data_IF_042935769591
#
_entry.id   IF_042935769591
#
_cell.length_a   1.000
_cell.length_b   1.000
_cell.length_c   1.000
_cell.angle_alpha   90.00
_cell.angle_beta   90.00
_cell.angle_gamma   90.00
#
_symmetry.space_group_name_H-M   'P 1'
#
loop_
_entity.id
_entity.type
_entity.pdbx_description
1 polymer ?
#
# COMPACT_ATOMS: atom_id res chain seq x y z
N UNK A 1 -16.70 14.81 -17.32
CA UNK A 1 -16.20 14.80 -19.00
C UNK A 1 -17.56 14.47 -19.64
N UNK A 2 -17.45 15.35 -20.77
CA UNK A 2 -18.78 15.27 -21.87
C UNK A 2 -18.37 13.91 -22.04
N UNK A 3 -19.92 13.07 -22.16
CA UNK A 3 -20.24 11.42 -22.70
C UNK A 3 -21.07 12.12 -24.03
N UNK A 4 -20.67 11.28 -25.20
CA UNK A 4 -21.26 10.83 -26.14
C UNK A 4 -21.37 9.22 -26.50
N UNK A 5 -23.01 9.13 -26.41
CA UNK A 5 -23.64 8.03 -26.34
C UNK A 5 -24.24 7.87 -27.67
N UNK A 6 -24.26 6.83 -28.79
CA UNK A 6 -24.44 6.93 -29.86
C UNK A 6 -25.25 5.01 -30.18
N UNK A 7 -26.33 4.67 -30.45
CA UNK A 7 -27.21 3.90 -30.26
C UNK A 7 -28.01 3.33 -31.63
N UNK A 8 -28.31 2.25 -31.81
CA UNK A 8 -28.83 1.76 -33.20
C UNK A 8 -29.36 0.51 -32.90
N UNK A 9 -30.55 0.34 -33.30
CA UNK A 9 -31.36 -0.69 -32.16
C UNK A 9 -32.68 -1.16 -33.64
N UNK A 10 -32.68 -2.20 -33.86
CA UNK A 10 -34.05 -2.79 -34.40
C UNK A 10 -34.84 -4.06 -33.71
N UNK A 11 -35.83 -3.44 -33.27
CA UNK A 11 -37.19 -4.40 -32.09
C UNK A 11 -38.21 -5.12 -33.24
N UNK A 12 -38.19 -6.21 -33.18
CA UNK A 12 -39.33 -6.71 -33.67
C UNK A 12 -40.31 -7.84 -33.00
N UNK A 13 -41.81 -7.22 -32.72
CA UNK A 13 -42.40 -8.41 -31.94
C UNK A 13 -43.48 -8.19 -32.64
N UNK A 14 -44.10 -9.43 -32.69
CA UNK A 14 -45.59 -10.11 -33.34
C UNK A 14 -46.23 -10.32 -32.50
N UNK A 15 -47.19 -10.13 -32.30
CA UNK A 15 -48.49 -10.27 -31.45
C UNK A 15 -49.81 -10.94 -31.90
N UNK A 16 -50.29 -11.87 -31.44
CA UNK A 16 -51.59 -12.61 -32.10
C UNK A 16 -52.74 -11.82 -32.16
N UNK A 17 -53.26 -12.09 -32.76
CA UNK A 17 -54.57 -10.69 -33.01
C UNK A 17 -55.85 -10.72 -31.94
N UNK A 18 -55.96 -9.89 -31.25
CA UNK A 18 -56.68 -9.89 -30.01
C UNK A 18 -57.88 -8.80 -30.21
N UNK A 19 -58.19 -8.59 -31.39
CA UNK A 19 -59.41 -7.62 -31.78
C UNK A 19 -59.60 -7.88 -33.17
N UNK A 20 -60.97 -7.40 -33.39
CA UNK A 20 -61.27 -7.29 -34.96
C UNK A 20 -60.68 -6.23 -35.85
N UNK A 21 -60.08 -4.98 -34.89
CA UNK A 21 -60.03 -3.71 -35.14
C UNK A 21 -58.02 -4.26 -35.57
N UNK A 22 -57.48 -4.96 -35.45
CA UNK A 22 -56.28 -5.23 -35.37
C UNK A 22 -55.70 -5.92 -36.60
N UNK A 23 -57.08 -6.78 -37.50
CA UNK A 23 -57.07 -7.65 -38.57
C UNK A 23 -56.95 -9.15 -38.10
N UNK A 24 -57.06 -9.87 -38.60
CA UNK A 24 -57.70 -11.43 -38.38
C UNK A 24 -55.75 -12.09 -38.52
N UNK A 25 -55.26 -11.14 -38.86
CA UNK A 25 -53.21 -12.15 -39.11
C UNK A 25 -52.48 -11.68 -37.86
N UNK A 26 -52.85 -11.36 -36.97
CA UNK A 26 -52.05 -10.46 -35.86
C UNK A 26 -51.40 -9.66 -36.38
N UNK A 27 -50.73 -8.60 -35.24
CA UNK A 27 -49.95 -7.34 -35.74
C UNK A 27 -48.16 -7.59 -35.55
N UNK A 28 -47.32 -7.13 -36.79
CA UNK A 28 -46.17 -7.50 -36.81
C UNK A 28 -45.99 -5.96 -36.44
N UNK A 29 -44.95 -5.44 -35.01
CA UNK A 29 -44.60 -4.26 -34.97
C UNK A 29 -42.87 -4.26 -35.37
N UNK A 30 -42.63 -3.69 -36.65
CA UNK A 30 -41.05 -3.37 -36.45
C UNK A 30 -40.62 -1.80 -36.15
N UNK A 31 -39.59 -2.12 -35.32
CA UNK A 31 -39.00 -0.68 -34.96
C UNK A 31 -37.60 -0.55 -34.87
N UNK A 32 -37.48 0.36 -35.93
CA UNK A 32 -35.74 1.06 -35.96
C UNK A 32 -35.67 2.05 -35.17
N UNK A 33 -34.74 1.97 -34.50
CA UNK A 33 -34.46 3.36 -33.58
C UNK A 33 -33.06 3.76 -33.36
N UNK A 34 -32.94 5.05 -33.68
CA UNK A 34 -31.58 5.40 -33.85
C UNK A 34 -31.15 6.63 -32.78
N UNK A 35 -30.46 6.97 -31.53
CA UNK A 35 -29.97 7.72 -30.66
C UNK A 35 -28.73 8.27 -30.60
N UNK A 36 -28.61 9.82 -30.53
CA UNK A 36 -27.35 10.12 -30.25
C UNK A 36 -27.72 10.81 -29.17
N UNK A 37 -26.61 11.13 -27.88
CA UNK A 37 -26.99 11.52 -26.68
C UNK A 37 -25.58 12.31 -27.02
N UNK A 38 -25.49 13.77 -26.00
CA UNK A 38 -24.61 13.80 -25.61
C UNK A 38 -24.64 14.79 -24.35
N UNK A 39 -24.17 14.40 -23.24
CA UNK A 39 -24.10 14.96 -21.43
C UNK A 39 -23.22 15.58 -20.65
N UNK A 40 -23.08 16.48 -20.34
CA UNK A 40 -22.01 16.86 -19.47
C UNK A 40 -22.61 17.02 -18.04
N UNK A 41 -21.76 17.02 -17.16
CA UNK A 41 -21.98 17.76 -15.92
C UNK A 41 -21.05 18.66 -15.69
N UNK A 42 -21.62 20.11 -15.67
CA UNK A 42 -20.88 21.60 -15.21
C UNK A 42 -19.98 21.27 -14.39
N UNK A 43 -19.05 22.70 -13.66
CA UNK A 43 -18.21 22.13 -12.55
C UNK A 43 -18.82 22.89 -11.49
N UNK A 44 -19.97 23.95 -11.69
CA UNK A 44 -20.51 24.33 -10.79
C UNK A 44 -22.02 23.66 -10.45
N UNK A 45 -22.15 22.48 -10.57
CA UNK A 45 -23.23 21.46 -10.11
C UNK A 45 -24.47 21.10 -11.20
N UNK A 46 -24.35 21.91 -12.13
CA UNK A 46 -25.53 21.59 -13.01
C UNK A 46 -25.04 20.26 -13.89
N UNK A 47 -26.02 20.05 -14.92
CA UNK A 47 -26.41 18.62 -15.52
C UNK A 47 -27.09 19.28 -16.98
N UNK A 48 -26.16 19.31 -18.28
CA UNK A 48 -27.21 19.93 -19.82
C UNK A 48 -26.88 18.13 -20.45
N UNK A 49 -28.03 17.88 -20.88
CA UNK A 49 -27.79 17.17 -21.97
C UNK A 49 -28.95 17.21 -23.26
N UNK A 50 -28.23 16.99 -24.20
CA UNK A 50 -28.77 17.00 -25.60
C UNK A 50 -29.00 15.88 -26.15
N UNK A 51 -30.09 15.17 -26.49
CA UNK A 51 -30.41 13.94 -27.26
C UNK A 51 -31.35 14.07 -28.01
N UNK A 52 -30.85 13.17 -29.61
CA UNK A 52 -31.69 13.30 -30.70
C UNK A 52 -32.29 11.29 -31.36
N UNK A 53 -33.40 11.35 -31.05
CA UNK A 53 -33.94 10.17 -31.35
C UNK A 53 -34.65 10.32 -32.53
N UNK A 54 -34.79 8.46 -33.03
CA UNK A 54 -35.25 8.55 -34.29
C UNK A 54 -35.97 7.30 -34.55
N UNK A 55 -36.99 7.25 -34.46
CA UNK A 55 -37.70 6.07 -34.57
C UNK A 55 -38.68 6.14 -36.11
N UNK A 56 -38.24 4.41 -36.43
CA UNK A 56 -38.94 4.12 -37.69
C UNK A 56 -39.78 2.70 -37.70
N UNK A 57 -40.79 3.23 -37.11
CA UNK A 57 -42.13 1.73 -37.11
C UNK A 57 -42.63 1.41 -38.05
N UNK A 58 -42.51 0.10 -38.34
CA UNK A 58 -43.80 -0.44 -39.51
C UNK A 58 -44.67 -1.27 -38.65
N UNK A 59 -46.09 -0.99 -38.88
CA UNK A 59 -47.54 -1.99 -38.46
C UNK A 59 -47.79 -2.48 -39.19
N UNK A 60 -48.18 -3.65 -39.26
CA UNK A 60 -49.11 -3.96 -40.29
C UNK A 60 -50.59 -4.09 -39.81
N UNK A 61 -51.07 -2.89 -38.89
CA UNK A 61 -52.29 -2.62 -37.92
C UNK A 61 -53.03 -2.24 -39.38
N UNK A 62 -54.90 -2.36 -39.38
CA UNK A 62 -55.16 -1.77 -40.76
C UNK A 62 -55.86 -0.23 -39.92
N UNK A 63 -55.55 0.27 -38.76
CA UNK A 63 -56.13 1.54 -38.15
C UNK A 63 -54.92 2.75 -38.28
N UNK A 64 -53.72 2.27 -38.89
CA UNK A 64 -52.11 3.02 -38.21
C UNK A 64 -52.39 4.05 -39.91
N UNK A 65 -52.81 5.36 -39.90
CA UNK A 65 -52.82 6.43 -40.77
C UNK A 65 -51.51 6.60 -41.49
N UNK A 66 -50.09 6.05 -40.41
CA UNK A 66 -49.42 6.23 -41.23
C UNK A 66 -47.71 5.21 -41.22
N UNK A 67 -47.68 4.68 -42.26
CA UNK A 67 -46.92 3.42 -42.43
C UNK A 67 -45.80 3.24 -43.36
N UNK A 68 -44.64 3.12 -43.20
CA UNK A 68 -44.13 3.10 -41.63
C UNK A 68 -44.50 4.56 -41.05
N UNK A 69 -44.28 4.90 -39.66
CA UNK A 69 -44.43 6.34 -39.19
C UNK A 69 -42.81 6.70 -38.61
N UNK A 70 -42.18 7.51 -39.34
CA UNK A 70 -41.26 8.13 -38.52
C UNK A 70 -40.96 9.23 -37.97
N UNK A 71 -40.74 8.93 -36.91
CA UNK A 71 -41.04 9.64 -35.38
C UNK A 71 -38.87 10.41 -34.97
N UNK A 72 -38.98 10.99 -35.29
CA UNK A 72 -37.75 11.88 -34.85
C UNK A 72 -38.10 13.11 -33.59
N UNK A 73 -37.03 12.77 -32.82
CA UNK A 73 -37.51 13.45 -31.49
C UNK A 73 -35.89 14.57 -31.32
N UNK A 74 -35.84 15.79 -30.70
CA UNK A 74 -34.47 16.59 -30.11
C UNK A 74 -35.03 17.18 -29.14
N UNK A 75 -34.14 16.50 -27.38
CA UNK A 75 -34.77 16.83 -26.63
C UNK A 75 -33.37 17.87 -26.05
N UNK A 76 -33.23 18.93 -25.42
CA UNK A 76 -32.43 19.42 -24.99
C UNK A 76 -32.85 19.37 -23.04
N UNK A 77 -31.71 18.92 -22.14
CA UNK A 77 -32.67 18.93 -20.86
C UNK A 77 -31.05 19.49 -19.84
N UNK A 78 -31.66 20.67 -19.02
CA UNK A 78 -30.99 21.49 -18.18
C UNK A 78 -31.31 21.33 -16.93
N UNK A 79 -30.35 20.85 -16.15
CA UNK A 79 -30.78 20.65 -14.93
C UNK A 79 -29.44 21.21 -13.75
N UNK A 80 -30.28 22.67 -13.21
CA UNK A 80 -29.26 23.24 -11.91
C UNK A 80 -29.66 23.30 -10.55
N UNK A 81 -29.41 22.70 -9.65
CA UNK A 81 -29.29 22.49 -8.26
C UNK A 81 -29.37 24.06 -7.49
N UNK A 82 -30.01 24.49 -6.64
CA UNK A 82 -29.98 25.95 -6.06
C UNK A 82 -29.49 25.62 -4.68
N UNK A 83 -29.80 24.66 -4.01
CA UNK A 83 -29.54 24.54 -2.33
C UNK A 83 -28.46 23.41 -2.34
N UNK A 84 -29.23 22.27 -2.51
CA UNK A 84 -28.74 20.85 -1.68
C UNK A 84 -27.80 20.59 -3.66
N UNK A 85 -26.45 20.15 -3.38
CA UNK A 85 -25.62 19.87 -4.53
C UNK A 85 -25.00 21.10 -5.06
N UNK A 86 -25.63 22.54 -4.73
CA UNK A 86 -24.81 23.41 -5.29
C UNK A 86 -23.25 23.80 -5.06
N UNK A 87 -23.04 24.05 -4.29
CA UNK A 87 -21.50 24.15 -3.42
C UNK A 87 -20.88 23.06 -3.62
N UNK A 88 -21.22 21.69 -3.30
CA UNK A 88 -20.42 20.53 -3.26
C UNK A 88 -21.65 19.30 -3.81
N UNK A 89 -21.03 18.60 -4.48
CA UNK A 89 -22.29 17.52 -4.70
C UNK A 89 -21.51 16.11 -4.93
N UNK A 90 -21.96 14.72 -5.16
CA UNK A 90 -21.43 13.53 -4.95
C UNK A 90 -19.88 13.42 -5.90
N UNK A 91 -19.98 14.19 -7.07
CA UNK A 91 -18.96 14.03 -7.66
C UNK A 91 -17.70 15.21 -8.01
N UNK A 92 -18.19 16.18 -7.03
CA UNK A 92 -16.79 17.10 -7.09
C UNK A 92 -16.46 16.83 -5.17
N UNK A 93 -17.18 16.43 -4.79
CA UNK A 93 -16.44 15.10 -3.63
C UNK A 93 -15.68 14.43 -3.65
N UNK A 94 -15.74 13.76 -5.03
CA UNK A 94 -14.91 12.15 -5.29
C UNK A 94 -13.54 12.74 -5.97
N UNK A 95 -13.81 14.10 -6.60
CA UNK A 95 -12.78 14.75 -7.64
C UNK A 95 -11.83 15.38 -6.29
N UNK A 96 -12.28 15.85 -5.56
CA UNK A 96 -11.41 16.97 -3.99
C UNK A 96 -10.85 15.41 -3.14
N UNK A 97 -11.45 14.40 -3.29
CA UNK A 97 -10.68 13.21 -2.61
C UNK A 97 -10.02 12.53 -2.85
N UNK A 98 -10.42 12.53 -4.34
CA UNK A 98 -9.19 11.89 -5.26
C UNK A 98 -7.83 12.81 -5.59
N UNK A 99 -8.03 14.09 -5.32
CA UNK A 99 -7.05 14.55 -5.26
C UNK A 99 -6.34 14.53 -4.18
N UNK A 100 -6.72 14.75 -2.94
CA UNK A 100 -6.20 14.36 -1.73
C UNK A 100 -5.65 12.90 -1.47
N UNK A 101 -6.28 12.01 -2.18
CA UNK A 101 -5.47 10.88 -2.05
C UNK A 101 -4.24 10.79 -3.41
N UNK A 102 -4.28 11.19 -4.22
CA UNK A 102 -2.83 11.08 -4.95
C UNK A 102 -1.84 12.15 -4.51
N UNK A 103 -2.25 13.11 -3.27
CA UNK A 103 -1.13 13.71 -2.25
C UNK A 103 -0.45 12.22 -1.34
N UNK A 104 -1.61 11.74 -0.64
CA UNK A 104 -1.46 10.58 0.17
C UNK A 104 -0.75 9.43 -0.54
N UNK A 105 -0.73 9.27 -1.86
CA UNK A 105 0.27 8.16 -2.61
C UNK A 105 1.17 8.53 -2.84
N UNK A 106 1.65 10.16 -3.21
CA UNK A 106 2.92 10.99 -3.28
C UNK A 106 3.55 10.56 -2.23
N UNK A 107 3.18 10.90 -1.07
CA UNK A 107 3.25 10.77 0.19
C UNK A 107 3.98 9.40 0.66
N UNK A 108 3.17 8.36 0.34
CA UNK A 108 3.81 6.62 0.28
C UNK A 108 4.69 6.23 -0.56
N UNK A 109 5.14 7.28 -1.70
CA UNK A 109 5.93 6.53 -3.05
C UNK A 109 7.47 7.58 -1.89
N UNK A 110 7.66 8.91 -1.10
CA UNK A 110 8.44 9.03 -0.14
C UNK A 110 8.74 8.32 0.64
N UNK A 111 7.94 7.43 1.66
CA UNK A 111 8.25 6.66 2.31
C UNK A 111 8.71 5.90 2.06
N UNK A 112 8.33 4.70 0.81
CA UNK A 112 8.80 3.56 0.25
C UNK A 112 10.21 3.76 -0.28
N UNK A 113 10.42 5.06 -0.72
CA UNK A 113 11.86 5.57 -0.79
C UNK A 113 12.87 5.87 0.17
N UNK A 114 12.61 6.20 1.62
CA UNK A 114 13.12 6.12 2.68
C UNK A 114 13.16 4.69 3.37
N UNK A 115 12.30 3.78 3.11
CA UNK A 115 12.51 2.61 3.51
C UNK A 115 13.73 1.77 2.72
N UNK A 116 13.37 1.82 1.57
CA UNK A 116 14.23 1.27 0.29
C UNK A 116 15.45 1.28 0.58
N UNK A 117 15.87 2.96 0.85
CA UNK A 117 17.39 3.26 1.08
C UNK A 117 17.87 3.23 2.35
N UNK A 118 16.97 3.13 3.59
CA UNK A 118 17.63 2.98 4.64
C UNK A 118 17.70 1.47 4.68
N UNK A 119 16.64 0.21 4.39
CA UNK A 119 17.15 -1.18 3.87
C UNK A 119 18.55 -1.29 3.65
N UNK A 120 18.76 -0.90 2.45
CA UNK A 120 20.06 -0.64 1.37
C UNK A 120 21.25 -0.57 2.26
N UNK A 121 21.21 0.76 2.92
CA UNK A 121 22.12 1.37 3.92
C UNK A 121 22.25 0.02 5.15
N UNK A 122 21.05 -0.29 5.82
CA UNK A 122 21.74 -1.39 7.01
C UNK A 122 21.97 -2.30 6.25
N UNK A 123 21.57 -3.38 5.45
CA UNK A 123 22.47 -4.49 4.48
C UNK A 123 23.61 -4.41 3.98
N UNK A 124 24.19 -2.76 3.78
CA UNK A 124 25.99 -2.28 3.24
C UNK A 124 26.44 -2.37 4.64
N UNK A 125 26.14 -1.96 5.97
CA UNK A 125 26.89 -2.24 7.24
C UNK A 125 26.89 -3.31 7.59
N UNK A 126 25.65 -4.43 7.30
CA UNK A 126 25.87 -6.02 8.01
C UNK A 126 26.58 -6.83 7.22
N UNK A 127 27.05 -6.30 5.77
CA UNK A 127 27.82 -6.90 5.04
C UNK A 127 29.13 -6.56 5.39
N UNK A 128 29.31 -5.47 5.33
CA UNK A 128 30.77 -4.52 6.12
C UNK A 128 31.29 -5.31 7.53
N UNK A 129 30.15 -5.48 8.37
CA UNK A 129 30.50 -6.44 9.44
C UNK A 129 30.58 -7.47 9.68
N UNK A 130 30.23 -8.06 8.81
CA UNK A 130 30.24 -9.52 8.36
C UNK A 130 31.50 -9.74 7.92
N UNK A 131 32.41 -9.20 7.26
CA UNK A 131 33.83 -9.17 6.23
C UNK A 131 34.74 -9.14 7.85
N UNK A 132 34.11 -8.02 8.49
CA UNK A 132 35.17 -8.04 9.43
C UNK A 132 34.82 -8.88 10.38
N UNK A 133 33.91 -9.63 11.02
CA UNK A 133 33.71 -10.94 11.97
C UNK A 133 34.67 -11.88 10.86
N UNK A 134 34.87 -12.42 9.49
CA UNK A 134 35.42 -13.56 9.22
C UNK A 134 37.13 -13.23 9.26
N UNK A 135 37.53 -12.22 9.34
CA UNK A 135 38.63 -11.77 9.71
C UNK A 135 39.21 -12.46 10.75
N UNK A 136 38.30 -11.48 12.23
CA UNK A 136 38.61 -11.72 13.13
C UNK A 136 38.76 -13.52 13.35
N UNK A 137 37.94 -14.30 13.02
CA UNK A 137 37.93 -15.79 13.07
C UNK A 137 39.13 -16.14 12.42
N UNK A 138 39.18 -15.81 11.18
CA UNK A 138 40.37 -16.59 10.55
C UNK A 138 42.08 -15.76 11.33
N UNK A 139 42.07 -14.78 11.75
CA UNK A 139 43.19 -14.50 12.62
C UNK A 139 43.10 -15.21 13.99
N UNK A 140 42.06 -15.65 14.89
CA UNK A 140 41.56 -16.26 16.09
C UNK A 140 42.19 -18.19 15.13
N UNK A 141 41.73 -18.32 14.49
CA UNK A 141 41.65 -19.58 13.94
C UNK A 141 43.75 -19.82 13.44
N UNK A 142 44.29 -18.72 12.67
CA UNK A 142 45.52 -18.63 12.95
C UNK A 142 46.73 -18.74 14.13
N UNK A 143 45.72 -17.78 14.96
CA UNK A 143 46.69 -18.26 16.58
C UNK A 143 46.17 -19.31 17.24
N UNK A 144 45.11 -20.41 16.95
CA UNK A 144 45.08 -21.47 17.81
C UNK A 144 45.81 -22.58 16.73
N UNK A 145 46.04 -22.48 15.37
CA UNK A 145 46.71 -23.40 14.61
C UNK A 145 48.60 -23.30 15.22
N UNK A 146 48.88 -21.89 15.23
CA UNK A 146 50.37 -21.96 15.77
C UNK A 146 50.49 -22.65 17.52
N UNK A 147 49.53 -22.15 18.18
CA UNK A 147 49.61 -22.61 19.25
C UNK A 147 49.36 -24.35 19.48
N UNK A 148 48.41 -24.72 18.53
CA UNK A 148 48.76 -26.23 18.07
C UNK A 148 50.33 -26.97 17.44
N UNK A 149 51.03 -25.83 16.93
CA UNK A 149 52.33 -26.49 16.45
C UNK A 149 53.33 -26.11 17.24
N UNK A 150 52.66 -24.81 18.32
CA UNK A 150 53.86 -24.85 19.81
C UNK A 150 54.15 -26.04 20.51
N UNK A 151 52.51 -26.69 21.10
CA UNK A 151 52.45 -27.50 21.66
C UNK A 151 52.88 -29.27 21.21
N UNK A 152 52.67 -28.81 20.08
CA UNK A 152 53.22 -30.35 19.47
C UNK A 152 54.72 -30.75 19.29
N UNK A 153 55.48 -29.51 19.27
CA UNK A 153 56.89 -29.26 19.25
C UNK A 153 57.03 -29.66 20.54
N UNK A 154 56.78 -29.26 21.72
CA UNK A 154 56.83 -29.48 23.20
C UNK A 154 56.56 -30.95 23.53
N UNK A 155 55.40 -31.75 23.33
CA UNK A 155 55.26 -33.15 24.01
C UNK A 155 56.27 -33.63 23.12
N UNK A 156 56.35 -33.44 21.72
CA UNK A 156 57.87 -34.66 20.71
C UNK A 156 58.75 -34.19 21.49
N UNK A 157 59.07 -33.30 21.93
CA UNK A 157 60.44 -33.22 23.10
C UNK A 157 60.25 -33.61 24.68
N UNK A 158 59.17 -34.20 24.86
CA UNK A 158 58.59 -34.14 26.58
C UNK A 158 58.64 -33.21 27.60
N UNK A 159 58.39 -32.08 27.08
CA UNK A 159 58.71 -30.65 27.65
C UNK A 159 56.85 -30.45 28.18
N UNK A 160 55.97 -31.00 27.65
CA UNK A 160 54.90 -30.91 28.01
C UNK A 160 53.74 -31.93 27.84
N UNK A 161 52.92 -32.38 29.06
CA UNK A 161 51.61 -33.24 28.99
C UNK A 161 51.16 -33.37 27.51
N UNK A 162 50.65 -34.93 27.14
CA UNK A 162 50.23 -35.00 25.65
C UNK A 162 48.62 -34.76 25.71
N UNK A 163 48.04 -34.16 26.82
CA UNK A 163 46.83 -33.45 27.17
C UNK A 163 46.94 -32.22 26.82
N UNK A 164 48.00 -30.96 26.51
CA UNK A 164 48.16 -29.91 26.08
C UNK A 164 47.80 -30.01 24.66
N UNK A 165 48.29 -31.05 23.94
CA UNK A 165 48.31 -30.94 22.38
C UNK A 165 46.53 -31.47 21.75
N UNK A 166 45.93 -32.19 22.78
CA UNK A 166 44.67 -32.26 22.75
C UNK A 166 43.77 -31.14 22.44
N UNK A 167 43.59 -30.69 23.49
CA UNK A 167 43.39 -29.46 24.15
C UNK A 167 43.38 -27.95 23.11
N UNK A 168 45.04 -28.35 22.41
CA UNK A 168 45.12 -27.08 21.28
C UNK A 168 44.38 -26.99 20.53
N UNK A 169 44.38 -29.03 19.98
CA UNK A 169 43.89 -29.26 18.34
C UNK A 169 41.93 -29.07 18.97
N UNK A 170 41.76 -29.35 20.02
CA UNK A 170 40.22 -29.20 20.24
C UNK A 170 39.65 -27.39 19.93
N UNK A 171 40.70 -26.72 20.29
CA UNK A 171 40.20 -25.08 20.25
C UNK A 171 40.97 -24.95 18.52
N UNK A 172 41.67 -25.36 18.58
CA UNK A 172 41.76 -25.22 16.59
C UNK A 172 40.46 -25.72 15.75
N UNK A 173 39.91 -26.79 16.11
CA UNK A 173 38.68 -27.49 15.57
C UNK A 173 37.84 -26.44 15.83
N UNK A 174 37.46 -25.70 16.87
CA UNK A 174 36.16 -25.06 17.19
C UNK A 174 36.44 -23.75 16.56
N UNK A 175 37.59 -23.10 16.38
CA UNK A 175 38.18 -22.02 15.69
C UNK A 175 37.56 -22.06 14.11
N UNK A 176 37.75 -23.17 13.39
CA UNK A 176 37.48 -23.66 11.96
C UNK A 176 35.88 -23.79 12.00
N UNK A 177 34.75 -24.23 13.22
CA UNK A 177 33.92 -24.54 12.64
C UNK A 177 33.40 -23.06 12.90
N UNK A 178 33.99 -21.98 14.03
CA UNK A 178 33.40 -20.34 13.61
C UNK A 178 33.75 -19.79 12.73
N UNK A 179 34.85 -20.35 12.10
CA UNK A 179 35.32 -19.41 11.26
C UNK A 179 33.93 -19.81 9.42
N UNK A 180 33.62 -21.38 9.32
CA UNK A 180 32.66 -21.67 8.41
C UNK A 180 31.20 -21.04 8.84
N UNK A 181 30.91 -20.75 10.25
CA UNK A 181 29.59 -19.81 10.74
C UNK A 181 30.07 -19.10 10.08
N UNK A 182 30.68 -17.90 10.33
CA UNK A 182 31.29 -16.42 9.51
C UNK A 182 31.29 -16.13 8.56
N UNK A 183 31.86 -17.20 7.75
CA UNK A 183 31.94 -17.38 6.21
C UNK A 183 30.36 -17.08 5.57
N UNK A 184 29.80 -17.94 5.95
CA UNK A 184 28.11 -18.48 5.68
C UNK A 184 27.21 -17.11 6.31
N UNK A 185 27.64 -16.31 7.26
CA UNK A 185 27.03 -15.03 7.64
C UNK A 185 27.23 -13.65 6.78
N UNK A 186 28.31 -14.08 6.72
CA UNK A 186 29.07 -13.13 5.31
C UNK A 186 28.51 -12.66 3.83
N UNK A 187 28.54 -14.46 3.68
CA UNK A 187 27.58 -14.71 2.54
C UNK A 187 26.17 -14.90 2.28
N UNK A 188 25.49 -14.91 3.20
CA UNK A 188 24.17 -14.54 3.42
C UNK A 188 23.96 -12.63 3.81
N UNK A 189 24.37 -11.94 4.18
CA UNK A 189 24.10 -10.91 4.27
C UNK A 189 24.75 -10.03 3.07
N UNK A 190 25.57 -10.86 2.22
CA UNK A 190 25.79 -10.30 0.67
C UNK A 190 24.85 -10.65 -0.20
N UNK A 191 24.05 -11.72 0.09
CA UNK A 191 22.87 -12.17 -0.91
C UNK A 191 21.71 -10.78 -0.09
N UNK A 192 21.69 -10.65 0.83
CA UNK A 192 20.32 -9.72 1.30
C UNK A 192 20.45 -8.40 0.60
N UNK A 193 21.81 -7.95 0.63
CA UNK A 193 22.35 -6.75 -0.34
C UNK A 193 22.50 -6.49 -1.32
N UNK A 194 22.58 -7.99 -2.40
CA UNK A 194 22.21 -8.25 -3.46
C UNK A 194 20.91 -8.09 -4.26
N UNK A 195 20.06 -8.15 -3.19
CA UNK A 195 18.66 -8.10 -3.64
C UNK A 195 17.92 -7.25 -3.34
N UNK A 196 18.75 -6.00 -3.19
CA UNK A 196 18.59 -4.73 -2.86
C UNK A 196 19.43 -3.80 -3.65
N UNK A 197 19.88 -4.05 -4.40
CA UNK A 197 20.97 -3.19 -5.13
C UNK A 197 21.24 -3.58 -6.82
N UNK A 198 20.85 -4.72 -6.64
CA UNK A 198 20.99 -5.57 -7.81
C UNK A 198 19.73 -5.76 -8.94
N UNK A 199 19.61 -5.23 -10.25
CA UNK A 199 18.68 -5.58 -10.89
C UNK A 199 18.53 -7.43 -11.07
N UNK A 200 17.37 -8.26 -10.88
CA UNK A 200 17.21 -9.12 -10.88
C UNK A 200 16.94 -9.74 -12.08
N UNK A 201 16.88 -9.37 -13.30
CA UNK A 201 16.78 -9.44 -14.17
C UNK A 201 18.97 -9.38 -15.35
N UNK A 202 19.49 -9.08 -14.37
CA UNK A 202 20.87 -9.47 -14.81
C UNK A 202 21.67 -11.08 -14.72
N UNK A 203 21.78 -11.40 -15.74
CA UNK A 203 22.26 -12.79 -16.07
C UNK A 203 23.39 -12.87 -15.19
N UNK A 204 24.25 -12.20 -14.28
CA UNK A 204 24.96 -12.31 -13.52
C UNK A 204 24.79 -12.17 -12.08
N UNK A 205 23.25 -12.02 -11.73
CA UNK A 205 22.82 -11.42 -10.53
C UNK A 205 23.43 -12.18 -9.35
N UNK A 206 23.56 -13.80 -9.33
CA UNK A 206 23.96 -14.59 -8.27
C UNK A 206 25.53 -14.53 -8.62
N UNK A 207 26.15 -13.95 -9.33
CA UNK A 207 27.89 -14.38 -9.67
C UNK A 207 28.59 -13.27 -9.39
N UNK A 208 28.06 -11.79 -9.16
CA UNK A 208 28.52 -10.67 -8.86
C UNK A 208 28.70 -10.76 -7.31
N UNK A 209 30.59 -10.55 -7.01
CA UNK A 209 30.90 -10.61 -5.46
C UNK A 209 30.90 -8.92 -5.39
N UNK A 210 30.06 -8.62 -4.24
CA UNK A 210 30.13 -6.89 -3.59
C UNK A 210 31.11 -6.97 -2.46
N UNK A 211 32.56 -6.37 -2.72
CA UNK A 211 33.21 -6.02 -2.24
C UNK A 211 33.39 -5.06 -0.95
N UNK A 212 33.16 -4.35 0.14
CA UNK A 212 33.04 -3.11 0.50
C UNK A 212 34.12 -2.55 0.99
N UNK A 213 34.53 -1.09 0.60
CA UNK A 213 35.59 -0.53 0.95
C UNK A 213 35.38 0.39 1.97
N UNK A 214 34.12 0.23 2.49
CA UNK A 214 34.23 1.52 3.67
C UNK A 214 34.90 1.12 4.85
N UNK A 215 35.58 1.66 5.41
CA UNK A 215 36.06 1.83 6.95
C UNK A 215 34.59 2.34 8.03
N UNK A 216 34.67 1.31 8.92
CA UNK A 216 33.90 1.88 9.58
C UNK A 216 33.79 3.29 10.18
N UNK A 217 33.05 4.33 9.97
CA UNK A 217 32.89 5.80 10.42
C UNK A 217 33.42 6.29 11.52
N UNK A 218 34.37 7.27 12.22
CA UNK A 218 34.08 7.66 13.66
C UNK A 218 32.93 8.31 14.28
N UNK A 219 33.24 7.70 15.40
CA UNK A 219 31.45 8.01 16.22
C UNK A 219 31.15 9.46 15.97
N UNK A 220 29.84 9.97 15.69
CA UNK A 220 29.75 11.24 15.30
C UNK A 220 29.28 11.98 16.81
N UNK A 221 28.79 13.66 16.40
CA UNK A 221 28.25 13.92 17.75
C UNK A 221 26.80 13.69 18.15
N UNK A 222 26.96 14.13 19.66
CA UNK A 222 25.59 13.34 20.14
C UNK A 222 23.92 14.12 19.15
N UNK A 223 23.58 13.31 19.36
CA UNK A 223 21.85 13.67 18.24
C UNK A 223 21.24 14.75 19.60
N UNK A 224 21.23 15.69 18.94
CA UNK A 224 20.04 16.80 19.06
C UNK A 224 18.52 16.67 19.10
N UNK A 225 17.77 16.08 20.09
CA UNK A 225 16.82 15.20 20.09
C UNK A 225 15.66 16.40 20.10
N UNK A 226 15.71 17.33 20.42
CA UNK A 226 14.76 18.56 19.90
C UNK A 226 14.49 19.20 18.91
N UNK A 227 15.33 19.27 18.30
CA UNK A 227 15.26 19.30 17.00
C UNK A 227 14.89 18.40 15.65
N UNK A 228 15.53 17.46 16.60
CA UNK A 228 14.47 16.16 15.56
C UNK A 228 13.03 15.63 15.40
N UNK A 229 13.00 16.07 17.28
CA UNK A 229 11.16 15.97 17.39
C UNK A 229 10.65 17.38 16.73
N UNK A 230 11.01 18.21 16.40
CA UNK A 230 10.48 19.66 15.41
C UNK A 230 10.51 19.09 13.99
N UNK A 231 11.62 18.32 13.33
CA UNK A 231 11.25 17.92 12.05
C UNK A 231 10.17 16.92 12.03
N UNK A 232 10.30 15.67 12.81
CA UNK A 232 9.74 14.46 13.14
C UNK A 232 8.26 15.18 13.09
N UNK A 233 7.75 15.97 13.80
CA UNK A 233 6.29 16.76 13.60
C UNK A 233 5.76 17.67 12.89
N UNK A 234 6.61 17.89 12.09
CA UNK A 234 6.59 18.79 10.97
C UNK A 234 6.46 18.20 9.52
N UNK A 235 7.12 16.73 9.54
CA UNK A 235 7.94 16.61 7.74
C UNK A 235 7.53 14.80 8.07
N UNK A 236 7.09 14.06 8.99
CA UNK A 236 6.85 12.76 9.12
C UNK A 236 6.04 12.19 8.07
N UNK A 237 6.03 11.38 7.33
CA UNK A 237 5.36 10.98 5.89
C UNK A 237 4.05 10.41 6.60
N UNK A 238 3.75 9.41 7.62
CA UNK A 238 2.68 8.93 8.33
C UNK A 238 2.00 10.31 9.01
N UNK A 239 2.39 10.97 9.78
CA UNK A 239 1.35 12.50 10.20
C UNK A 239 0.85 13.21 8.95
N UNK A 240 1.97 13.72 7.89
CA UNK A 240 0.96 13.97 6.90
C UNK A 240 0.28 13.43 6.35
N UNK A 241 0.74 11.57 6.02
CA UNK A 241 -0.79 11.22 5.13
C UNK A 241 -1.82 11.57 6.36
N UNK A 242 -1.87 11.47 7.56
CA UNK A 242 -3.17 11.41 8.60
C UNK A 242 -3.75 12.67 8.69
N UNK A 243 -3.16 13.94 8.58
CA UNK A 243 -3.81 15.32 8.09
C UNK A 243 -4.54 15.29 7.33
N UNK A 244 -3.62 14.64 5.86
CA UNK A 244 -4.79 14.82 4.50
C UNK A 244 -5.74 13.94 4.66
N UNK A 245 -5.98 12.85 5.49
CA UNK A 245 -7.21 12.04 6.02
C UNK A 245 -8.22 12.78 6.21
N UNK A 246 -8.03 13.68 7.40
CA UNK A 246 -9.02 14.65 7.85
C UNK A 246 -9.40 15.40 6.90
N UNK A 247 -8.43 16.06 5.47
CA UNK A 247 -8.81 16.84 4.96
C UNK A 247 -9.80 16.09 3.90
N UNK A 248 -10.15 14.78 3.57
CA UNK A 248 -10.93 13.77 3.06
C UNK A 248 -12.12 13.64 4.05
N UNK A 249 -12.05 13.80 5.04
CA UNK A 249 -13.16 13.55 5.96
C UNK A 249 -13.65 14.93 6.00
N UNK A 250 -13.10 16.04 5.98
CA UNK A 250 -14.02 17.85 5.94
C UNK A 250 -14.25 17.56 4.41
N UNK A 251 -14.06 16.87 3.82
CA UNK A 251 -14.71 17.05 2.51
C UNK A 251 -16.39 16.06 2.23
N UNK A 252 -16.14 15.01 3.42
CA UNK A 252 -16.89 14.07 3.32
C UNK A 252 -18.40 14.60 4.23
N UNK A 253 -17.59 15.42 5.61
CA UNK A 253 -18.52 16.37 6.37
C UNK A 253 -19.02 17.45 5.81
N UNK A 254 -18.51 18.18 4.44
CA UNK A 254 -19.23 19.14 3.81
C UNK A 254 -20.28 18.63 2.70
N UNK A 255 -20.02 17.93 2.04
CA UNK A 255 -20.91 16.56 1.56
C UNK A 255 -22.42 16.34 2.24
N UNK A 256 -21.94 15.72 3.39
CA UNK A 256 -23.05 15.26 4.46
C UNK A 256 -24.01 16.85 4.79
N UNK A 257 -23.62 17.95 5.21
CA UNK A 257 -23.70 19.22 5.55
C UNK A 257 -24.84 19.27 3.69
N UNK A 258 -24.42 19.04 2.81
CA UNK A 258 -25.16 19.70 1.78
C UNK A 258 -26.36 19.07 1.47
N UNK A 259 -26.06 17.59 1.82
CA UNK A 259 -27.24 16.36 1.82
C UNK A 259 -28.52 16.24 2.79
N UNK A 260 -28.14 17.30 3.75
CA UNK A 260 -29.27 17.72 4.80
C UNK A 260 -30.25 18.75 4.19
N UNK A 261 -29.79 19.66 3.36
CA UNK A 261 -30.37 20.90 2.51
C UNK A 261 -31.68 20.53 1.64
N UNK A 262 -32.64 21.18 1.75
CA UNK A 262 -33.37 20.78 0.68
C UNK A 262 -32.96 20.46 -0.69
N UNK A 263 -33.38 19.98 -1.73
CA UNK A 263 -33.16 20.20 -2.77
C UNK A 263 -34.08 20.61 -3.87
N UNK A 264 -33.92 21.68 -4.31
CA UNK A 264 -34.37 22.99 -4.96
C UNK A 264 -33.94 22.92 -6.24
N UNK A 265 -34.34 22.71 -8.02
CA UNK A 265 -33.82 22.04 -8.67
C UNK A 265 -34.61 23.23 -9.99
N UNK A 266 -33.71 23.84 -10.34
CA UNK A 266 -34.35 24.40 -12.00
C UNK A 266 -33.97 23.32 -12.77
N UNK A 267 -35.24 23.13 -13.71
CA UNK A 267 -35.38 22.22 -14.70
C UNK A 267 -35.73 22.81 -16.08
N UNK A 268 -35.06 22.68 -17.09
CA UNK A 268 -35.71 23.37 -18.21
C UNK A 268 -35.08 22.22 -19.97
N UNK A 269 -36.61 21.76 -20.18
CA UNK A 269 -36.56 20.63 -20.98
C UNK A 269 -37.19 21.65 -22.30
N UNK A 270 -36.47 21.53 -24.04
CA UNK A 270 -36.91 21.91 -24.65
C UNK A 270 -36.95 20.57 -25.61
N UNK A 271 -38.08 20.59 -26.68
CA UNK A 271 -38.23 19.15 -27.01
C UNK A 271 -39.06 19.66 -28.37
N UNK A 272 -38.00 19.48 -29.63
CA UNK A 272 -39.07 19.50 -30.80
C UNK A 272 -38.86 18.08 -31.32
N UNK A 273 -40.39 17.92 -31.88
CA UNK A 273 -40.55 16.88 -32.84
C UNK A 273 -40.65 16.65 -34.13
N UNK A 274 -40.37 15.99 -35.00
CA UNK A 274 -40.82 15.70 -36.13
C UNK A 274 -41.43 14.45 -36.56
N UNK A 275 -42.92 14.65 -37.46
CA UNK A 275 -43.61 13.43 -37.75
C UNK A 275 -43.53 12.98 -39.07
N UNK A 276 -43.30 11.88 -39.92
CA UNK A 276 -43.07 11.47 -41.26
C UNK A 276 -43.17 10.44 -41.11
N UNK A 277 -43.02 9.69 -42.78
CA UNK A 277 -43.72 8.21 -43.10
C UNK A 277 -44.67 8.59 -44.29
N UNK A 278 -45.67 7.12 -44.49
CA UNK A 278 -45.91 7.44 -45.37
C UNK A 278 -47.21 7.27 -44.85
N UNK A 279 -48.05 8.44 -45.04
CA UNK A 279 -49.35 8.97 -44.82
C UNK A 279 -50.89 8.20 -46.16
N UNK A 280 -51.44 7.40 -45.18
CA UNK A 280 -52.57 6.62 -46.15
C UNK A 280 -53.77 7.41 -46.09
N UNK A 281 -54.02 8.09 -47.18
CA UNK A 281 -54.80 9.02 -46.73
C UNK A 281 -56.45 8.42 -47.65
N UNK A 282 -57.56 8.18 -47.10
CA UNK A 282 -58.36 7.10 -47.22
C UNK A 282 -59.88 8.12 -47.11
N UNK A 283 -60.86 7.54 -48.13
CA UNK A 283 -61.66 8.74 -48.92
C UNK A 283 -62.80 9.32 -47.48
N UNK A 284 -62.81 10.90 -47.62
CA UNK A 284 -63.75 11.41 -46.32
C UNK A 284 -65.23 11.35 -46.62
N UNK A 285 -65.36 10.73 -45.21
CA UNK A 285 -66.77 9.82 -44.97
C UNK A 285 -67.01 8.53 -44.46
N UNK A 286 -65.67 7.78 -44.86
CA UNK A 286 -65.61 6.23 -44.64
C UNK A 286 -64.59 6.02 -43.68
N UNK A 287 -64.88 5.37 -42.29
CA UNK A 287 -64.13 4.73 -41.30
C UNK A 287 -63.15 3.37 -41.88
N UNK A 288 -63.55 3.21 -43.23
CA UNK A 288 -62.81 2.08 -43.63
C UNK A 288 -62.63 1.97 -45.29
N UNK A 289 -63.01 3.04 -45.80
CA UNK A 289 -62.71 3.62 -47.33
C UNK A 289 -61.13 2.99 -47.80
N UNK A 290 -61.23 2.82 -49.00
CA UNK A 290 -60.19 2.61 -50.14
C UNK A 290 -59.08 3.92 -49.91
N UNK A 291 -57.93 3.38 -49.96
CA UNK A 291 -56.43 4.16 -49.35
C UNK A 291 -56.75 5.09 -51.21
N UNK A 292 -57.29 6.29 -51.16
CA UNK A 292 -57.43 7.16 -52.60
C UNK A 292 -56.42 7.96 -52.64
N UNK A 293 -54.96 7.95 -51.98
CA UNK A 293 -53.68 8.43 -52.47
C UNK A 293 -52.62 8.38 -51.13
N UNK A 294 -51.32 8.61 -51.37
CA UNK A 294 -50.38 8.34 -50.65
C UNK A 294 -49.54 9.64 -50.30
N UNK A 295 -49.35 10.70 -49.48
CA UNK A 295 -48.45 11.19 -49.47
C UNK A 295 -47.17 10.87 -48.47
N UNK A 296 -46.22 11.09 -49.00
CA UNK A 296 -44.86 10.67 -48.19
C UNK A 296 -44.46 11.88 -47.88
N UNK A 297 -44.15 11.79 -46.47
CA UNK A 297 -42.92 12.71 -45.79
C UNK A 297 -41.64 12.12 -45.90
N UNK A 298 -40.36 12.47 -46.71
CA UNK A 298 -39.66 12.07 -46.65
C UNK A 298 -38.70 12.55 -45.46
N UNK A 299 -37.73 11.32 -44.68
CA UNK A 299 -36.84 12.07 -43.31
C UNK A 299 -36.30 13.19 -43.39
N UNK A 300 -36.03 13.41 -44.44
CA UNK A 300 -35.23 14.81 -44.57
C UNK A 300 -35.68 16.02 -44.42
N UNK A 301 -37.53 15.86 -44.94
CA UNK A 301 -38.34 16.52 -44.18
C UNK A 301 -38.79 16.49 -42.63
N UNK A 302 -38.54 15.52 -41.96
CA UNK A 302 -38.70 15.41 -40.80
C UNK A 302 -37.69 15.28 -39.55
N UNK A 303 -35.98 15.81 -40.36
CA UNK A 303 -35.32 16.10 -39.57
C UNK A 303 -35.36 17.66 -39.77
N UNK A 304 -36.06 17.76 -41.19
CA UNK A 304 -35.85 19.74 -41.10
C UNK A 304 -37.32 19.71 -40.17
N UNK A 305 -38.40 19.50 -40.16
CA UNK A 305 -39.08 19.81 -38.95
C UNK A 305 -38.42 20.14 -37.37
N UNK A 306 -38.14 18.76 -37.24
CA UNK A 306 -37.33 18.52 -36.32
C UNK A 306 -36.13 20.14 -35.66
N UNK A 307 -35.36 20.23 -36.71
CA UNK A 307 -34.03 21.60 -36.84
C UNK A 307 -34.79 22.81 -36.86
N UNK A 308 -35.75 22.20 -37.60
CA UNK A 308 -36.27 24.59 -37.66
C UNK A 308 -37.40 24.07 -36.57
N UNK A 309 -37.77 23.03 -35.76
CA UNK A 309 -38.64 23.76 -34.33
C UNK A 309 -40.04 24.00 -34.79
N UNK A 310 -40.51 22.87 -36.01
CA UNK A 310 -41.94 23.33 -36.44
C UNK A 310 -42.79 22.76 -35.40
N UNK A 311 -42.53 21.81 -34.16
CA UNK A 311 -43.45 21.62 -33.25
C UNK A 311 -42.44 21.66 -32.11
N UNK A 312 -42.45 22.86 -31.39
CA UNK A 312 -41.38 22.66 -30.21
C UNK A 312 -42.26 22.81 -29.20
N UNK A 313 -41.81 22.45 -28.20
CA UNK A 313 -42.64 22.07 -26.54
C UNK A 313 -41.38 22.19 -25.40
N UNK A 314 -41.80 23.39 -24.84
CA UNK A 314 -40.92 23.97 -23.43
C UNK A 314 -41.26 23.63 -22.29
N UNK A 315 -40.26 23.55 -21.57
CA UNK A 315 -41.19 23.48 -19.99
C UNK A 315 -40.10 24.08 -18.98
N UNK A 316 -40.01 25.00 -18.55
CA UNK A 316 -39.17 25.01 -17.08
C UNK A 316 -39.89 25.31 -15.69
N UNK A 317 -39.09 24.70 -15.29
CA UNK A 317 -40.26 24.14 -13.89
C UNK A 317 -39.05 24.45 -13.03
N UNK A 318 -39.46 24.33 -11.28
CA UNK A 318 -38.88 24.80 -10.33
C UNK A 318 -38.89 23.22 -9.52
N UNK A 319 -38.52 22.68 -9.22
CA UNK A 319 -38.43 21.08 -8.15
C UNK A 319 -38.01 21.35 -6.74
N UNK A 320 -38.97 21.57 -5.96
CA UNK A 320 -38.40 21.80 -4.25
C UNK A 320 -38.73 20.13 -3.58
N UNK A 321 -38.24 19.39 -3.38
CA UNK A 321 -38.10 18.05 -2.96
C UNK A 321 -37.36 18.54 -1.08
N UNK A 322 -38.03 18.34 -0.16
CA UNK A 322 -38.11 18.59 1.19
C UNK A 322 -38.36 17.20 1.80
N UNK A 323 -37.24 16.66 2.27
CA UNK A 323 -37.75 15.20 2.58
C UNK A 323 -37.75 15.21 4.58
N UNK A 324 -39.26 14.64 4.71
CA UNK A 324 -39.54 14.54 6.04
C UNK A 324 -39.30 13.45 6.61
N UNK A 325 -38.69 13.41 7.84
CA UNK A 325 -37.43 12.91 8.58
C UNK A 325 -36.56 12.55 7.96
N UNK A 326 -35.61 13.58 7.61
CA UNK A 326 -34.11 13.16 7.36
C UNK A 326 -33.44 12.42 8.05
N UNK A 327 -33.75 11.77 9.31
CA UNK A 327 -32.87 10.82 9.83
C UNK A 327 -31.78 10.15 9.94
N UNK A 328 -31.93 9.67 8.66
CA UNK A 328 -30.56 9.02 7.54
C UNK A 328 -29.78 9.59 7.30
N UNK A 329 -30.06 11.11 6.47
CA UNK A 329 -29.14 12.20 6.43
C UNK A 329 -27.94 13.04 7.15
N UNK A 330 -29.04 12.92 8.73
CA UNK A 330 -28.95 13.59 10.06
C UNK A 330 -27.78 12.79 10.48
N UNK A 331 -28.29 11.49 10.25
CA UNK A 331 -27.19 10.51 11.03
C UNK A 331 -25.97 10.47 10.54
N UNK A 332 -26.32 10.21 8.91
CA UNK A 332 -25.11 10.50 7.64
C UNK A 332 -24.03 11.74 8.24
N UNK A 333 -24.65 12.96 8.39
CA UNK A 333 -23.62 14.46 8.82
C UNK A 333 -23.30 13.80 10.49
N UNK A 334 -23.86 13.35 11.11
CA UNK A 334 -23.75 13.12 12.55
C UNK A 334 -22.16 12.29 12.40
N UNK A 335 -22.30 10.96 12.05
CA UNK A 335 -21.19 9.81 11.32
C UNK A 335 -20.17 10.61 11.28
N UNK A 336 -19.94 11.79 9.91
CA UNK A 336 -18.82 11.90 9.15
C UNK A 336 -18.25 12.88 10.25
N UNK A 337 -19.19 13.87 11.28
CA UNK A 337 -18.30 14.32 12.19
C UNK A 337 -17.55 13.58 12.85
N UNK A 338 -18.18 12.66 13.41
CA UNK A 338 -17.81 11.88 14.37
C UNK A 338 -16.60 11.72 14.04
N UNK A 339 -16.43 10.58 12.89
CA UNK A 339 -15.12 10.27 11.87
C UNK A 339 -14.25 11.19 11.69
N UNK A 340 -14.34 12.51 11.50
CA UNK A 340 -13.44 13.07 11.56
C UNK A 340 -12.66 14.07 13.16
N UNK A 341 -13.46 13.58 13.79
CA UNK A 341 -13.14 13.91 15.28
C UNK A 341 -12.25 12.74 15.94
N UNK A 342 -12.68 11.02 15.82
CA UNK A 342 -11.98 10.20 16.00
C UNK A 342 -10.58 10.00 14.79
N UNK A 343 -10.65 10.46 13.86
CA UNK A 343 -9.22 10.44 13.15
C UNK A 343 -8.43 11.85 13.24
N UNK A 344 -8.96 12.90 14.00
CA UNK A 344 -8.00 14.00 15.08
C UNK A 344 -7.48 13.94 16.13
N UNK A 345 -8.48 12.73 16.86
CA UNK A 345 -7.71 12.20 17.85
C UNK A 345 -6.93 11.01 17.80
N UNK A 346 -7.12 10.76 16.56
CA UNK A 346 -6.30 9.46 16.07
C UNK A 346 -4.49 10.22 15.61
N UNK A 347 -4.60 11.41 15.01
CA UNK A 347 -4.08 12.01 14.58
C UNK A 347 -2.69 12.54 16.08
N UNK A 348 -3.21 12.97 16.79
CA UNK A 348 -3.05 13.33 18.33
C UNK A 348 -1.61 12.24 18.70
N UNK A 349 -2.59 11.21 19.24
CA UNK A 349 -1.78 9.81 19.02
C UNK A 349 -0.94 9.48 18.53
N UNK A 350 -0.86 9.83 17.23
CA UNK A 350 0.33 9.19 16.38
C UNK A 350 1.72 10.36 16.61
N UNK A 351 0.81 12.30 16.79
CA UNK A 351 1.98 12.69 17.28
C UNK A 351 2.97 12.26 18.37
N UNK A 352 2.31 12.28 19.71
CA UNK A 352 2.94 11.25 20.96
C UNK A 352 3.58 10.79 20.37
N UNK A 353 3.27 9.95 19.64
CA UNK A 353 3.97 8.64 19.37
C UNK A 353 5.10 8.78 18.18
N UNK A 354 5.27 9.69 17.56
CA UNK A 354 6.15 10.12 17.14
C UNK A 354 7.33 10.96 17.43
N UNK A 355 7.04 11.68 18.76
CA UNK A 355 7.93 12.40 19.73
C UNK A 355 8.57 10.87 20.83
N UNK A 356 7.65 9.78 21.55
CA UNK A 356 8.49 8.80 21.96
C UNK A 356 9.40 8.10 21.19
N UNK A 357 8.76 7.81 19.99
CA UNK A 357 9.88 6.76 18.80
C UNK A 357 10.92 7.74 18.64
N UNK A 358 10.82 8.73 18.42
CA UNK A 358 12.44 9.70 17.91
C UNK A 358 12.70 9.95 19.14
N UNK A 359 12.66 10.25 20.42
CA UNK A 359 12.88 9.93 21.72
C UNK A 359 13.89 8.71 22.22
N UNK A 360 13.08 8.03 21.61
CA UNK A 360 13.82 6.22 22.00
C UNK A 360 14.97 6.05 21.12
N UNK A 361 15.13 6.54 19.83
CA UNK A 361 16.08 6.30 18.89
C UNK A 361 16.92 7.20 19.24
N UNK A 362 16.99 8.39 19.93
CA UNK A 362 18.03 9.22 20.39
C UNK A 362 18.68 8.49 21.28
N UNK A 363 18.21 7.73 22.85
CA UNK A 363 18.83 7.55 23.71
C UNK A 363 19.44 5.90 23.02
N UNK A 364 18.80 4.88 21.88
CA UNK A 364 19.45 4.31 21.45
C UNK A 364 20.89 4.44 21.24
N UNK A 365 20.53 5.73 19.81
CA UNK A 365 22.33 5.82 19.46
C UNK A 365 23.06 6.67 20.63
N UNK A 366 22.66 7.17 21.24
CA UNK A 366 23.84 7.32 22.49
C UNK A 366 23.89 6.38 23.31
N UNK A 367 23.43 5.27 23.89
CA UNK A 367 23.75 4.17 24.56
C UNK A 367 24.98 3.50 23.70
N UNK A 368 24.46 3.02 22.37
CA UNK A 368 25.46 2.44 21.65
C UNK A 368 27.05 3.24 21.23
N UNK A 369 26.56 4.40 20.95
CA UNK A 369 27.89 5.52 21.20
C UNK A 369 28.47 5.61 22.32
N UNK A 370 28.31 5.08 23.43
CA UNK A 370 28.89 4.76 24.58
C UNK A 370 29.33 3.50 25.01
N UNK A 371 28.61 2.77 24.41
CA UNK A 371 29.03 1.17 23.95
C UNK A 371 30.26 0.59 23.31
N UNK A 372 30.58 1.89 22.22
CA UNK A 372 31.41 1.16 21.06
C UNK A 372 32.89 1.50 21.94
N UNK A 373 33.27 2.66 23.17
CA UNK A 373 33.88 3.30 23.85
C UNK A 373 34.62 1.93 24.79
N UNK A 374 33.32 2.13 25.72
CA UNK A 374 33.90 0.81 26.76
C UNK A 374 34.12 -0.76 26.18
N UNK A 375 33.58 -0.88 24.70
CA UNK A 375 34.21 -2.46 24.38
C UNK A 375 35.60 -2.39 23.16
N UNK A 376 35.67 -1.08 22.98
CA UNK A 376 37.13 -1.21 22.52
C UNK A 376 38.41 -0.93 23.30
N UNK A 377 38.13 -0.26 24.75
CA UNK A 377 38.68 -0.57 26.06
C UNK A 377 38.98 -1.74 26.63
N UNK A 378 38.03 -2.76 26.47
CA UNK A 378 37.80 -4.19 26.75
C UNK A 378 38.51 -4.59 25.65
N UNK A 379 38.71 -4.82 24.37
CA UNK A 379 39.28 -5.19 23.52
C UNK A 379 40.83 -4.75 23.64
N UNK A 380 41.52 -3.48 23.73
CA UNK A 380 42.60 -3.10 24.13
C UNK A 380 43.33 -3.84 25.44
N UNK A 381 42.21 -4.09 26.45
CA UNK A 381 42.99 -4.89 27.78
C UNK A 381 43.24 -6.11 27.44
N UNK A 382 41.92 -6.80 26.46
CA UNK A 382 42.37 -8.44 26.17
C UNK A 382 43.60 -8.18 25.50
N UNK A 383 43.97 -7.73 24.68
CA UNK A 383 45.48 -7.96 23.44
C UNK A 383 46.33 -7.91 24.45
N UNK A 384 46.48 -6.61 25.46
CA UNK A 384 47.49 -6.68 26.43
C UNK A 384 47.58 -8.07 27.21
N UNK A 385 46.19 -8.81 27.96
CA UNK A 385 46.61 -9.51 28.48
C UNK A 385 46.90 -10.98 27.80
N UNK A 386 46.55 -11.38 26.10
CA UNK A 386 46.92 -12.38 25.81
C UNK A 386 48.58 -12.07 25.24
N UNK A 387 49.16 -10.82 24.93
CA UNK A 387 50.67 -10.97 25.08
C UNK A 387 51.17 -11.11 26.12
N UNK A 388 50.96 -10.85 27.42
CA UNK A 388 51.32 -10.72 28.86
C UNK A 388 51.40 -12.30 28.77
N UNK A 389 50.16 -13.28 28.67
CA UNK A 389 49.76 -14.47 28.91
C UNK A 389 50.97 -15.66 27.58
N UNK A 390 50.83 -14.70 26.58
CA UNK A 390 51.86 -15.88 25.59
C UNK A 390 53.09 -15.59 25.61
N UNK A 391 53.92 -14.13 26.44
CA UNK A 391 55.33 -13.97 26.89
C UNK A 391 55.60 -14.97 28.34
N UNK A 392 54.55 -15.10 28.92
CA UNK A 392 54.59 -15.83 30.19
C UNK A 392 54.72 -17.68 29.76
N UNK A 393 54.21 -17.75 29.24
CA UNK A 393 54.08 -19.36 28.31
C UNK A 393 54.82 -19.38 27.70
N UNK A 394 55.79 -18.66 26.68
CA UNK A 394 56.73 -18.99 26.26
C UNK A 394 58.09 -19.58 27.77
N UNK A 395 58.13 -18.26 28.32
CA UNK A 395 59.00 -19.02 29.52
C UNK A 395 58.59 -19.56 30.64
N UNK A 396 57.66 -20.58 30.21
CA UNK A 396 57.34 -21.80 31.06
C UNK A 396 56.46 -21.23 32.50
N UNK A 397 56.37 -20.09 32.17
CA UNK A 397 54.98 -19.41 34.18
C UNK A 397 54.04 -19.19 33.68
N UNK A 398 53.53 -19.52 32.38
CA UNK A 398 51.95 -19.51 31.99
C UNK A 398 51.54 -21.33 31.53
N UNK A 399 50.42 -21.57 31.55
CA UNK A 399 50.01 -22.85 31.01
C UNK A 399 48.67 -22.81 29.35
N UNK A 400 48.89 -23.87 29.08
CA UNK A 400 48.23 -23.73 27.92
C UNK A 400 47.25 -23.50 27.97
N UNK A 401 46.21 -23.70 28.92
CA UNK A 401 44.75 -23.02 29.46
C UNK A 401 44.84 -21.86 29.70
N UNK A 402 45.91 -21.06 29.96
CA UNK A 402 45.79 -19.45 30.36
C UNK A 402 45.89 -19.32 28.97
N UNK A 403 46.64 -19.64 28.21
CA UNK A 403 46.70 -18.85 26.70
C UNK A 403 45.66 -19.13 25.64
N UNK A 404 45.25 -20.42 25.89
CA UNK A 404 43.52 -20.44 25.52
C UNK A 404 42.47 -19.87 26.04
N UNK A 405 42.08 -19.03 27.30
CA UNK A 405 41.27 -18.46 28.33
C UNK A 405 41.43 -17.23 27.74
N UNK A 406 43.04 -16.99 27.23
CA UNK A 406 43.25 -15.28 26.71
C UNK A 406 42.91 -15.27 25.64
N UNK A 407 42.94 -16.41 24.37
CA UNK A 407 42.59 -15.98 23.59
C UNK A 407 41.42 -15.84 23.06
N UNK A 408 40.53 -16.78 24.17
CA UNK A 408 38.85 -17.16 24.12
C UNK A 408 38.51 -15.13 24.61
N UNK A 409 38.48 -15.02 25.41
CA UNK A 409 38.43 -13.54 26.25
C UNK A 409 38.52 -12.38 24.85
N UNK A 410 39.83 -12.46 24.44
CA UNK A 410 40.23 -11.54 23.09
C UNK A 410 38.84 -11.53 21.83
N UNK A 411 38.63 -12.85 21.46
CA UNK A 411 37.93 -12.92 20.18
C UNK A 411 36.55 -12.70 20.57
N UNK A 412 36.11 -12.57 21.98
CA UNK A 412 34.87 -12.22 22.44
C UNK A 412 35.13 -11.19 22.60
N UNK A 413 35.68 -10.29 22.71
CA UNK A 413 35.69 -8.41 23.16
C UNK A 413 36.14 -7.80 21.84
N UNK A 414 36.45 -8.71 20.11
CA UNK A 414 37.09 -8.00 19.17
C UNK A 414 35.27 -8.28 18.59
N UNK A 415 34.88 -9.70 19.21
CA UNK A 415 33.15 -9.35 17.91
C UNK A 415 32.48 -8.35 19.30
N UNK A 416 32.59 -8.37 20.41
CA UNK A 416 31.38 -7.29 21.04
C UNK A 416 32.16 -5.75 20.85
N UNK A 417 33.13 -5.77 19.66
CA UNK A 417 33.22 -4.22 19.71
C UNK A 417 32.48 -4.05 18.20
N UNK A 418 32.79 -5.11 17.23
CA UNK A 418 31.99 -5.28 16.10
C UNK A 418 31.14 -5.39 16.27
N UNK A 419 30.27 -5.99 16.93
CA UNK A 419 28.55 -5.75 17.27
C UNK A 419 28.34 -4.20 17.57
N UNK A 420 29.12 -3.59 18.68
CA UNK A 420 28.73 -2.08 19.27
C UNK A 420 28.95 -1.16 18.01
N UNK A 421 29.81 -1.45 16.99
CA UNK A 421 29.76 -0.30 16.12
C UNK A 421 29.07 -0.98 14.75
N UNK A 422 28.26 -2.15 14.99
CA UNK A 422 27.19 -2.03 13.80
C UNK A 422 26.15 -1.69 14.82
N UNK A 423 25.90 -1.64 15.71
CA UNK A 423 24.61 -1.22 16.56
C UNK A 423 24.41 -0.10 16.73
N UNK A 424 25.54 0.98 16.45
CA UNK A 424 25.36 2.23 16.19
C UNK A 424 25.13 2.70 15.18
N UNK A 425 25.35 2.23 14.08
CA UNK A 425 25.32 2.57 12.27
C UNK A 425 23.98 2.18 12.19
N UNK A 426 23.29 1.14 12.78
CA UNK A 426 21.88 0.50 12.51
C UNK A 426 21.31 1.67 13.52
N UNK A 427 21.25 2.01 14.76
CA UNK A 427 20.79 3.17 15.69
C UNK A 427 20.98 4.77 14.85
N UNK A 428 21.75 4.86 14.16
CA UNK A 428 22.21 5.88 13.69
C UNK A 428 20.86 6.13 11.93
N UNK A 429 21.03 5.00 11.54
CA UNK A 429 20.22 5.28 10.29
C UNK A 429 18.64 4.88 10.75
N UNK A 430 18.46 4.17 12.03
CA UNK A 430 16.78 4.23 12.58
C UNK A 430 17.14 5.35 13.01
N UNK A 431 18.09 6.03 13.68
CA UNK A 431 17.52 7.98 14.05
C UNK A 431 17.08 8.78 13.08
N UNK A 432 17.84 8.78 11.92
CA UNK A 432 17.90 9.37 10.38
C UNK A 432 16.54 9.07 9.91
N UNK A 433 15.46 7.50 10.13
CA UNK A 433 14.40 7.05 9.72
C UNK A 433 13.39 7.67 10.23
N UNK A 434 13.34 7.60 11.34
CA UNK A 434 12.20 7.62 11.97
C UNK A 434 11.83 9.00 12.28
N UNK A 435 12.96 10.06 12.31
CA UNK A 435 12.85 11.74 11.95
C UNK A 435 11.87 11.56 10.45
N UNK A 436 11.44 11.04 9.56
CA UNK A 436 10.94 11.00 8.42
C UNK A 436 9.95 10.12 7.95
N UNK A 437 10.11 9.25 7.97
CA UNK A 437 8.46 8.06 8.47
C UNK A 437 8.53 7.29 9.72
N UNK A 438 7.47 6.34 9.67
CA UNK A 438 6.89 6.00 10.85
C UNK A 438 7.82 4.50 11.40
N UNK A 439 7.74 4.04 12.45
CA UNK A 439 8.55 2.94 12.85
C UNK A 439 7.78 1.77 12.29
N UNK A 440 6.41 1.69 11.62
CA UNK A 440 6.07 0.92 11.58
C UNK A 440 6.33 0.09 10.10
N UNK A 441 6.61 0.70 9.26
CA UNK A 441 7.62 0.42 8.10
C UNK A 441 9.01 0.33 7.93
N UNK A 442 9.48 -0.17 8.80
CA UNK A 442 10.90 -0.68 9.23
C UNK A 442 11.40 -2.09 8.90
N UNK A 443 11.82 -2.74 8.06
CA UNK A 443 12.38 -4.03 8.20
C UNK A 443 13.50 -4.35 9.00
N UNK A 444 12.78 -5.25 10.00
CA UNK A 444 13.41 -5.84 11.10
C UNK A 444 14.87 -6.76 10.73
N UNK A 445 15.91 -6.20 10.32
CA UNK A 445 17.28 -6.71 10.45
C UNK A 445 17.69 -7.78 11.60
N UNK A 446 17.01 -8.82 12.06
CA UNK A 446 17.89 -9.96 13.06
C UNK A 446 18.99 -10.53 12.73
N UNK A 447 20.58 -10.23 12.80
CA UNK A 447 21.56 -11.31 12.81
C UNK A 447 20.64 -12.15 13.90
N UNK A 448 21.13 -13.59 13.84
CA UNK A 448 20.74 -14.36 14.81
C UNK A 448 21.40 -14.72 15.92
N UNK A 449 21.76 -13.76 17.23
CA UNK A 449 22.41 -13.75 18.53
C UNK A 449 22.89 -15.56 18.09
N UNK A 450 24.14 -15.57 18.27
CA UNK A 450 25.28 -16.99 18.61
C UNK A 450 24.43 -17.11 19.73
N UNK A 451 23.85 -18.22 19.96
CA UNK A 451 23.17 -18.67 21.45
C UNK A 451 24.33 -19.57 21.90
N UNK A 452 24.33 -18.67 22.84
CA UNK A 452 25.29 -19.43 24.22
C UNK A 452 24.46 -20.33 24.63
N UNK A 453 24.82 -21.72 24.47
CA UNK A 453 24.13 -22.87 24.84
C UNK A 453 24.41 -22.79 26.20
N UNK A 454 23.46 -22.19 27.33
CA UNK A 454 23.41 -22.94 29.07
C UNK A 454 22.30 -23.97 29.00
N UNK A 455 22.93 -25.02 29.28
CA UNK A 455 22.22 -26.36 29.72
C UNK A 455 20.89 -26.24 30.64
N UNK A 456 19.68 -26.08 30.80
CA UNK A 456 19.29 -25.86 31.74
C UNK A 456 18.86 -27.79 32.58
N UNK A 457 19.60 -27.83 33.41
CA UNK A 457 19.53 -29.14 34.37
C UNK A 457 18.10 -28.88 35.27
N UNK A 458 16.89 -29.51 34.81
CA UNK A 458 16.16 -29.13 35.63
C UNK A 458 14.88 -30.35 35.17
N UNK A 459 15.04 -31.66 35.81
CA UNK A 459 13.53 -32.54 35.25
C UNK A 459 12.87 -32.21 36.02
N UNK A 460 11.44 -32.08 35.60
CA UNK A 460 9.91 -32.07 36.17
C UNK A 460 9.26 -33.15 35.88
N UNK A 461 9.03 -33.92 37.18
CA UNK A 461 8.11 -35.43 36.51
C UNK A 461 6.73 -34.57 36.36
N UNK A 462 6.24 -35.55 35.63
CA UNK A 462 4.85 -35.37 35.44
C UNK A 462 3.83 -37.05 35.90
N UNK A 463 3.43 -36.86 36.80
CA UNK A 463 2.45 -38.15 37.20
C UNK A 463 0.92 -37.86 37.72
N UNK A 464 0.44 -38.71 36.77
CA UNK A 464 -1.37 -38.32 36.67
C UNK A 464 -1.63 -38.00 35.62
N UNK A 465 -2.55 -39.51 35.06
CA UNK A 465 -3.26 -40.08 35.22
C UNK A 465 -4.62 -40.37 35.05
N UNK A 466 -4.59 -41.16 33.44
CA UNK A 466 -5.92 -41.17 32.38
C UNK A 466 -6.51 -42.29 33.77
N UNK A 467 -7.55 -42.20 34.14
CA UNK A 467 -8.96 -43.27 34.30
C UNK A 467 -9.72 -43.54 33.70
N UNK A 468 -9.76 -44.75 33.00
CA UNK A 468 -10.47 -45.24 32.03
C UNK A 468 -12.15 -46.16 32.21
N UNK A 469 -13.01 -45.50 31.53
CA UNK A 469 -14.63 -46.14 31.74
C UNK A 469 -14.81 -47.21 32.15
N UNK A 470 -15.47 -47.64 32.76
CA UNK A 470 -16.37 -48.77 33.38
C UNK A 470 -17.68 -48.72 33.17
N UNK A 471 -18.99 -49.07 32.99
CA UNK A 471 -20.02 -49.39 33.01
C UNK A 471 -20.37 -50.67 33.59
N UNK A 472 -21.39 -51.08 33.57
CA UNK A 472 -22.69 -50.25 33.98
C UNK A 472 -23.52 -51.15 35.53
N UNK A 473 -24.39 -51.15 36.17
CA UNK A 473 -25.61 -51.35 36.76
C UNK A 473 -26.07 -50.63 37.89
N UNK A 474 -27.55 -51.06 37.48
CA UNK A 474 -28.38 -51.17 38.64
C UNK A 474 -28.82 -50.09 39.82
N UNK A 475 -29.85 -49.42 39.81
CA UNK A 475 -30.60 -49.04 41.29
C UNK A 475 -31.25 -47.91 41.18
#
# INVERSE_FOLDING_TARGET
LPSLQSAIQRNSQSSPPSSLLLGAQGVQMDVWSGSVGLGQRLPWGGTYSFGWNSNRTFATSTISNFNPAVTSQLQGVFSQPLLRDLKIDPFRAQVMTAKVDREITDTQVQETLVTVSSGAERAYWALVLANASVDVQQRALDLALELERTNKARVDVGQSPPLDLVSAKAEAAQRRENLIVAQTQARQAEDQLRVLIIDPKNADFWTVKIQPVDLVPPVGPPPDVDTAVRSALGGRTDLVRARKQIENDRTSVTLAKSSVLPDLRLQATYLTSGLGGTQLVREPGTFFGPIIGQSQTPFGDVLRQVFAANYPAWTVGFTLSYPLGASAEQAALARSELQQQEDATRLRSSEIKAVRDVRQAAMNLEQNRQRIETTRLAREFSEQRLDAEQKRFDVGMSTNFNVIQAQRDLAVARNNELQAQLDYQLALINFQTVQKIGTATLPSVSIPATSSTTSPTGASISTGGAAAAGGPGGG
#
